data_IF_818091424673
#
_entry.id   IF_818091424673
#
_cell.length_a   1.000
_cell.length_b   1.000
_cell.length_c   1.000
_cell.angle_alpha   90.00
_cell.angle_beta   90.00
_cell.angle_gamma   90.00
#
_symmetry.space_group_name_H-M   'P 1'
#
loop_
_entity.id
_entity.type
_entity.pdbx_description
1 polymer ?
#
# COMPACT_ATOMS: atom_id res chain seq x y z
N UNK A 1 12.21 -0.01 20.06
CA UNK A 1 13.76 0.69 19.83
C UNK A 1 14.21 0.05 18.52
N UNK A 2 13.91 0.81 17.34
CA UNK A 2 14.30 0.23 16.37
C UNK A 2 15.75 0.17 15.95
N UNK A 3 16.95 -0.86 15.53
CA UNK A 3 18.36 -0.94 15.46
C UNK A 3 18.27 -0.70 14.05
N UNK A 4 19.83 -0.19 13.89
CA UNK A 4 20.23 -0.62 12.16
C UNK A 4 21.20 -1.47 12.49
N UNK A 5 22.19 -2.32 11.32
CA UNK A 5 22.76 -3.63 11.53
C UNK A 5 24.01 -2.97 10.82
N UNK A 6 25.09 -3.79 11.32
CA UNK A 6 26.06 -3.48 10.59
C UNK A 6 27.27 -4.83 10.79
N UNK A 7 27.98 -4.65 10.35
CA UNK A 7 29.21 -5.92 9.86
C UNK A 7 30.03 -5.65 11.15
N UNK A 8 31.07 -6.63 11.18
CA UNK A 8 32.27 -6.52 12.13
C UNK A 8 33.12 -5.23 12.20
N UNK A 9 33.32 -4.78 10.99
CA UNK A 9 34.11 -3.27 10.32
C UNK A 9 33.33 -2.70 10.66
N UNK A 10 32.08 -2.22 11.16
CA UNK A 10 31.35 -1.11 11.41
C UNK A 10 30.56 -0.14 10.40
N UNK A 11 30.59 -1.25 8.97
CA UNK A 11 30.29 -0.87 7.52
C UNK A 11 28.25 -1.47 8.02
N UNK A 12 27.28 -0.53 7.56
CA UNK A 12 25.86 -1.24 7.38
C UNK A 12 26.04 -2.56 6.54
N UNK A 13 25.37 -3.15 7.20
CA UNK A 13 24.66 -4.32 6.36
C UNK A 13 23.98 -4.94 5.29
N UNK A 14 25.09 -5.18 3.99
CA UNK A 14 24.28 -4.92 2.73
C UNK A 14 23.10 -5.64 2.81
N UNK A 15 22.84 -6.24 3.30
CA UNK A 15 21.31 -7.57 3.21
C UNK A 15 20.65 -7.06 4.56
N UNK A 16 20.49 -5.46 4.78
CA UNK A 16 19.50 -5.38 5.64
C UNK A 16 18.51 -4.21 5.41
N UNK A 17 17.56 -4.94 5.34
CA UNK A 17 16.59 -3.77 4.51
C UNK A 17 16.45 -2.60 5.03
N UNK A 18 16.71 -1.90 6.15
CA UNK A 18 16.59 -0.60 6.31
C UNK A 18 17.65 0.43 5.68
N UNK A 19 18.66 -0.64 5.03
CA UNK A 19 20.19 0.07 4.52
C UNK A 19 19.82 0.27 3.29
N UNK A 20 19.30 -0.53 2.64
CA UNK A 20 18.26 -0.79 1.60
C UNK A 20 17.49 -0.10 0.43
N UNK A 21 16.78 0.30 1.78
CA UNK A 21 15.89 1.35 1.58
C UNK A 21 16.24 2.83 1.59
N UNK A 22 17.63 2.93 2.54
CA UNK A 22 18.08 4.02 2.51
C UNK A 22 19.05 4.40 0.80
N UNK A 23 19.59 3.07 0.36
CA UNK A 23 20.35 3.24 -0.71
C UNK A 23 19.33 3.53 -1.82
N UNK A 24 17.88 3.03 -1.43
CA UNK A 24 16.97 3.74 -3.12
C UNK A 24 16.58 4.81 -2.78
N UNK A 25 16.46 5.67 -1.85
CA UNK A 25 16.13 6.51 -1.23
C UNK A 25 17.40 7.50 -1.58
N UNK A 26 18.89 7.23 -1.95
CA UNK A 26 19.56 8.13 -2.21
C UNK A 26 19.90 8.13 -3.58
N UNK A 27 19.75 6.88 -4.71
CA UNK A 27 19.83 6.91 -5.73
C UNK A 27 18.46 7.71 -6.34
N UNK A 28 17.38 7.50 -5.72
CA UNK A 28 16.59 8.41 -6.10
C UNK A 28 16.59 9.74 -6.48
N UNK A 29 17.68 10.20 -5.35
CA UNK A 29 17.50 11.76 -5.20
C UNK A 29 19.00 12.22 -6.07
N UNK A 30 20.07 11.08 -6.60
CA UNK A 30 20.94 10.97 -6.96
C UNK A 30 20.55 11.33 -9.00
N UNK A 31 19.24 10.44 -9.18
CA UNK A 31 18.89 10.96 -10.59
C UNK A 31 18.18 11.57 -10.50
N UNK A 32 17.33 12.37 -9.33
CA UNK A 32 16.08 13.14 -10.08
C UNK A 32 16.40 14.74 -9.56
N UNK A 33 17.42 15.05 -8.66
CA UNK A 33 17.47 15.98 -7.32
C UNK A 33 16.72 16.28 -6.52
N UNK A 34 15.61 15.34 -6.31
CA UNK A 34 14.52 15.40 -5.75
C UNK A 34 14.25 14.37 -4.34
N UNK A 35 13.59 14.71 -3.29
CA UNK A 35 13.08 13.84 -2.44
C UNK A 35 12.02 12.92 -2.65
N UNK A 36 12.02 11.69 -1.85
CA UNK A 36 10.97 10.60 -2.30
C UNK A 36 10.37 10.71 -0.80
N UNK A 37 9.04 10.52 -0.68
CA UNK A 37 8.23 10.64 0.88
C UNK A 37 6.93 9.65 0.63
N UNK A 38 6.88 9.22 1.79
CA UNK A 38 6.01 7.86 1.64
C UNK A 38 4.86 7.75 2.96
N UNK A 39 3.79 7.06 2.74
CA UNK A 39 2.88 6.97 3.93
C UNK A 39 2.26 5.70 3.68
N UNK A 40 1.68 4.96 4.76
CA UNK A 40 0.95 3.89 4.55
C UNK A 40 -0.38 4.07 4.88
N UNK A 41 -1.38 3.58 4.57
CA UNK A 41 -2.73 2.70 5.09
C UNK A 41 -2.76 1.18 5.62
N UNK A 42 -2.65 0.71 6.51
CA UNK A 42 -2.11 -0.10 7.18
C UNK A 42 -3.98 -0.75 7.96
N UNK A 43 -4.35 -1.76 6.96
CA UNK A 43 -5.71 -2.34 7.44
C UNK A 43 -5.02 -3.61 8.29
N UNK A 44 -6.02 -3.89 9.01
CA UNK A 44 -5.89 -5.34 9.97
C UNK A 44 -7.22 -5.76 10.46
N UNK A 45 -7.43 -6.67 11.12
CA UNK A 45 -8.37 -7.54 11.74
C UNK A 45 -8.44 -7.24 13.13
N UNK A 46 -8.99 -7.13 13.78
CA UNK A 46 -9.34 -7.14 15.53
C UNK A 46 -10.10 -8.50 15.46
N UNK A 47 -10.26 -9.64 16.19
CA UNK A 47 -10.80 -10.91 16.71
C UNK A 47 -11.09 -10.77 18.35
N UNK A 48 -12.48 -11.18 18.39
CA UNK A 48 -12.76 -11.45 19.87
C UNK A 48 -13.93 -12.64 19.75
N UNK A 49 -14.20 -13.07 21.20
CA UNK A 49 -15.41 -13.42 21.26
C UNK A 49 -16.36 -13.05 20.96
N UNK A 50 -17.63 -13.39 20.49
CA UNK A 50 -19.20 -12.48 19.67
C UNK A 50 -19.89 -12.65 21.14
N UNK A 51 -19.84 -11.51 21.59
CA UNK A 51 -20.90 -11.06 22.67
C UNK A 51 -22.14 -10.97 22.79
N UNK A 52 -22.77 -11.33 21.00
CA UNK A 52 -24.44 -11.00 20.80
C UNK A 52 -25.12 -9.81 20.84
N UNK A 53 -24.08 -8.62 21.50
CA UNK A 53 -24.41 -7.23 21.62
C UNK A 53 -24.48 -6.43 20.22
N UNK A 54 -25.04 -5.60 19.79
CA UNK A 54 -25.31 -4.83 18.82
C UNK A 54 -24.38 -5.53 17.03
N UNK A 55 -24.98 -6.87 16.72
CA UNK A 55 -24.43 -7.55 15.81
C UNK A 55 -24.39 -6.57 14.53
N UNK A 56 -23.31 -6.14 13.80
CA UNK A 56 -22.95 -5.35 12.72
C UNK A 56 -23.72 -6.53 11.82
N UNK A 57 -23.67 -5.36 10.56
CA UNK A 57 -24.16 -5.96 8.87
C UNK A 57 -22.75 -6.74 8.32
N UNK A 58 -22.73 -7.58 8.08
CA UNK A 58 -21.89 -8.95 7.21
C UNK A 58 -21.13 -7.72 5.84
N UNK A 59 -20.10 -7.65 6.28
CA UNK A 59 -19.02 -7.07 5.08
C UNK A 59 -19.82 -5.06 5.10
N UNK A 60 -20.19 -4.48 6.23
CA UNK A 60 -20.45 -3.46 6.05
C UNK A 60 -20.33 -2.32 7.42
N UNK A 61 -18.97 -2.57 7.94
CA UNK A 61 -18.47 -1.88 8.37
C UNK A 61 -17.54 -0.43 7.63
N UNK A 62 -17.57 -0.36 6.87
CA UNK A 62 -16.85 0.68 6.20
C UNK A 62 -17.37 2.03 6.96
N UNK A 63 -16.53 2.89 7.81
CA UNK A 63 -16.89 3.50 8.18
C UNK A 63 -18.10 4.10 9.36
N UNK A 64 -18.07 2.94 9.68
CA UNK A 64 -18.97 2.67 10.99
C UNK A 64 -18.78 3.20 12.27
N UNK A 65 -19.55 3.69 13.23
CA UNK A 65 -19.66 4.01 14.69
C UNK A 65 -19.76 3.01 15.93
N UNK A 66 -19.57 3.26 16.81
CA UNK A 66 -19.87 2.77 18.08
C UNK A 66 -21.07 2.65 18.16
N UNK A 67 -21.63 1.65 18.90
CA UNK A 67 -21.20 0.63 19.01
C UNK A 67 -21.13 -0.69 18.21
N UNK A 68 -21.60 -0.27 17.19
CA UNK A 68 -21.60 -1.23 16.09
C UNK A 68 -20.15 -1.43 15.58
N UNK A 69 -19.21 -0.77 15.53
CA UNK A 69 -17.56 -0.74 15.23
C UNK A 69 -16.73 -0.75 16.65
N UNK A 70 -17.02 -2.05 17.08
CA UNK A 70 -16.71 -2.79 18.27
C UNK A 70 -15.19 -2.11 18.74
N UNK A 71 -13.78 -2.43 18.00
CA UNK A 71 -13.16 -1.92 18.36
C UNK A 71 -12.33 -0.28 18.04
N UNK A 72 -13.40 0.42 18.28
CA UNK A 72 -13.45 2.02 18.13
C UNK A 72 -11.57 2.35 19.05
N UNK A 73 -12.72 1.92 20.36
CA UNK A 73 -11.38 2.26 21.18
C UNK A 73 -10.04 2.30 21.08
N UNK A 74 -10.55 0.47 21.05
CA UNK A 74 -8.88 0.07 20.67
C UNK A 74 -8.12 0.74 19.67
N UNK A 75 -8.78 0.86 18.28
CA UNK A 75 -8.31 1.83 17.43
C UNK A 75 -7.32 2.63 17.63
N UNK A 76 -8.33 3.42 18.56
CA UNK A 76 -8.07 5.38 19.19
C UNK A 76 -7.04 5.00 19.95
N UNK A 77 -7.05 4.08 20.76
CA UNK A 77 -5.88 3.71 21.46
C UNK A 77 -4.06 3.32 21.09
N UNK A 78 -4.57 2.78 19.87
CA UNK A 78 -2.98 2.26 18.65
C UNK A 78 -2.79 3.53 18.48
N UNK A 79 -3.68 4.74 17.95
CA UNK A 79 -3.52 5.59 17.26
C UNK A 79 -2.45 6.59 18.13
N UNK A 80 -2.97 6.92 19.46
CA UNK A 80 -2.56 7.47 20.63
C UNK A 80 -0.91 6.82 20.75
N UNK A 81 -0.67 5.66 21.02
CA UNK A 81 0.73 4.74 21.49
C UNK A 81 1.52 5.19 20.05
N UNK A 82 0.95 5.09 19.05
CA UNK A 82 1.58 5.52 17.92
C UNK A 82 2.11 6.67 17.43
N UNK A 83 1.36 7.54 18.32
CA UNK A 83 1.65 8.95 17.48
C UNK A 83 2.64 8.95 18.96
N UNK A 84 2.42 8.99 20.20
CA UNK A 84 3.65 9.04 21.33
C UNK A 84 5.11 8.37 20.86
N UNK A 85 5.17 7.42 20.09
CA UNK A 85 6.15 6.77 19.59
C UNK A 85 6.57 7.60 18.49
N UNK A 86 6.15 8.46 18.52
CA UNK A 86 6.71 9.38 16.38
C UNK A 86 6.03 9.74 15.60
N UNK A 87 5.20 8.16 15.78
CA UNK A 87 4.32 8.42 14.28
C UNK A 87 3.08 9.55 13.52
N UNK A 88 3.14 9.81 12.75
CA UNK A 88 2.30 10.84 12.51
C UNK A 88 1.20 10.66 11.60
N UNK A 89 0.04 10.04 12.70
CA UNK A 89 -1.04 9.91 11.99
C UNK A 89 -1.91 10.70 11.75
N UNK A 90 -2.65 10.57 10.57
CA UNK A 90 -3.79 11.00 9.67
C UNK A 90 -5.09 11.00 10.25
N UNK A 91 -5.53 9.67 10.22
CA UNK A 91 -6.89 9.33 11.00
C UNK A 91 -6.75 7.76 10.81
N UNK A 92 -7.77 7.36 11.44
CA UNK A 92 -8.48 5.59 11.89
C UNK A 92 -9.76 5.57 11.82
N UNK A 93 -10.31 4.44 11.24
CA UNK A 93 -11.84 4.00 10.65
C UNK A 93 -12.00 2.60 10.48
N UNK A 94 -12.96 2.09 11.09
CA UNK A 94 -12.91 1.03 10.45
C UNK A 94 -13.35 0.39 9.24
N UNK A 95 -12.83 -0.70 8.49
CA UNK A 95 -13.27 -0.69 7.23
C UNK A 95 -14.30 -1.88 6.64
N UNK A 96 -14.40 -2.06 5.72
CA UNK A 96 -15.68 -2.88 4.64
C UNK A 96 -15.52 -4.36 5.88
N UNK A 97 -14.54 -4.86 6.02
CA UNK A 97 -14.57 -6.48 6.56
C UNK A 97 -15.31 -6.45 7.93
N UNK A 98 -16.37 -6.91 8.04
CA UNK A 98 -16.99 -7.33 9.41
C UNK A 98 -17.87 -8.23 9.21
N UNK A 99 -17.50 -9.42 9.99
CA UNK A 99 -18.24 -10.77 9.88
C UNK A 99 -18.33 -11.97 11.37
N UNK A 100 -18.92 -12.84 11.40
CA UNK A 100 -18.87 -13.80 12.43
C UNK A 100 -18.41 -15.17 11.50
N UNK A 101 -17.31 -15.76 12.61
CA UNK A 101 -17.11 -16.79 12.12
C UNK A 101 -16.92 -17.91 13.17
N UNK A 102 -17.59 -19.29 13.48
CA UNK A 102 -17.27 -19.69 14.79
C UNK A 102 -16.76 -19.12 16.05
N UNK A 103 -18.24 -18.38 15.84
CA UNK A 103 -18.78 -17.52 17.79
C UNK A 103 -17.57 -16.53 17.70
N UNK A 104 -17.15 -15.92 16.90
CA UNK A 104 -15.95 -14.80 17.03
C UNK A 104 -16.04 -13.95 16.15
N UNK A 105 -16.17 -12.88 16.24
CA UNK A 105 -16.37 -11.41 15.41
C UNK A 105 -15.11 -10.87 15.25
N UNK A 106 -14.97 -10.81 13.58
CA UNK A 106 -13.64 -10.69 13.08
C UNK A 106 -14.46 -8.90 12.79
N UNK A 107 -13.93 -7.79 12.73
CA UNK A 107 -13.57 -6.58 12.31
C UNK A 107 -12.22 -5.94 11.84
N UNK A 108 -12.52 -5.58 11.12
CA UNK A 108 -11.44 -4.86 9.91
C UNK A 108 -11.55 -2.85 10.20
N UNK A 109 -10.03 -2.91 10.57
CA UNK A 109 -10.08 -1.61 10.89
C UNK A 109 -8.67 -1.14 10.09
N UNK A 110 -8.68 0.45 9.80
CA UNK A 110 -7.84 1.14 9.11
C UNK A 110 -6.77 1.96 10.09
N UNK A 111 -5.63 2.05 9.90
CA UNK A 111 -4.81 3.39 10.39
C UNK A 111 -4.18 3.88 9.06
N UNK A 112 -4.85 4.95 8.71
CA UNK A 112 -3.59 6.04 8.09
C UNK A 112 -2.89 6.80 8.48
N UNK A 113 -1.32 6.88 7.42
CA UNK A 113 -0.35 8.04 8.55
C UNK A 113 -0.01 9.20 7.34
N UNK A 114 0.46 10.47 7.62
CA UNK A 114 1.03 11.36 6.97
C UNK A 114 2.38 11.12 6.11
N UNK A 115 2.55 11.56 4.98
CA UNK A 115 3.66 11.64 4.03
C UNK A 115 4.65 11.86 4.63
N UNK A 116 5.60 10.97 4.74
CA UNK A 116 6.76 11.79 6.07
C UNK A 116 8.29 10.89 4.70
N UNK A 117 9.50 11.12 5.31
CA UNK A 117 10.71 10.69 4.29
C UNK A 117 10.34 9.05 4.18
N UNK A 118 11.06 8.37 3.45
CA UNK A 118 10.68 7.11 3.37
C UNK A 118 11.33 6.10 3.91
N UNK A 119 12.38 6.51 5.13
CA UNK A 119 12.71 5.45 5.54
C UNK A 119 11.82 5.70 7.16
N UNK A 120 11.22 7.24 7.51
CA UNK A 120 10.82 6.95 8.47
C UNK A 120 9.22 6.85 8.08
N UNK A 121 8.52 6.59 6.61
CA UNK A 121 7.52 5.65 6.78
C UNK A 121 7.60 4.38 7.04
N UNK A 122 8.16 3.54 6.58
CA UNK A 122 9.23 2.04 7.06
C UNK A 122 8.90 2.02 8.60
N UNK A 123 9.63 2.68 9.20
CA UNK A 123 9.72 3.35 10.88
C UNK A 123 8.60 3.15 11.37
N UNK A 124 7.10 4.17 10.87
CA UNK A 124 5.91 4.09 11.77
C UNK A 124 4.87 2.86 11.61
N UNK A 125 5.30 2.87 10.71
CA UNK A 125 4.26 1.24 10.01
C UNK A 125 4.77 0.02 11.07
N UNK A 126 6.21 -0.30 10.68
CA UNK A 126 6.97 -1.32 11.64
C UNK A 126 6.44 -1.15 13.44
N UNK A 127 6.23 -0.22 13.68
CA UNK A 127 6.13 0.26 15.19
C UNK A 127 4.50 0.15 15.42
N UNK A 128 4.22 0.99 14.03
CA UNK A 128 2.09 0.24 14.26
C UNK A 128 2.01 -0.67 14.54
N UNK A 129 2.42 -2.01 13.60
CA UNK A 129 1.97 -3.09 13.79
C UNK A 129 2.91 -3.91 14.89
N UNK A 130 3.94 -2.97 15.69
CA UNK A 130 4.31 -3.75 17.13
C UNK A 130 3.51 -3.51 18.05
N UNK A 131 3.44 -1.91 18.23
CA UNK A 131 1.97 -1.26 19.22
C UNK A 131 0.95 -2.12 19.15
N UNK A 132 -0.45 -2.62 17.62
CA UNK A 132 -0.95 -2.68 17.25
C UNK A 132 -1.28 -4.19 18.02
N UNK A 133 0.13 -5.21 17.76
CA UNK A 133 0.04 -6.66 18.35
C UNK A 133 -0.34 -6.44 20.05
N UNK A 134 1.14 -5.55 20.25
CA UNK A 134 1.21 -5.69 21.79
C UNK A 134 0.20 -4.99 22.81
N UNK A 135 -1.02 -3.88 22.45
CA UNK A 135 -2.02 -3.32 22.45
C UNK A 135 -3.18 -4.44 22.62
N UNK A 136 -3.30 -5.26 21.92
CA UNK A 136 -4.44 -6.36 21.40
C UNK A 136 -4.14 -7.27 22.52
N UNK A 137 -2.68 -7.77 22.83
CA UNK A 137 -2.65 -9.09 24.13
C UNK A 137 -2.84 -8.52 25.64
N UNK A 138 -3.06 -7.23 25.71
CA UNK A 138 -3.81 -6.48 26.61
C UNK A 138 -4.68 -6.98 26.83
N UNK A 139 -5.74 -6.29 25.93
CA UNK A 139 -7.00 -6.40 25.62
C UNK A 139 -7.79 -8.01 25.56
N UNK A 140 -6.55 -8.87 25.40
CA UNK A 140 -7.26 -10.35 25.05
C UNK A 140 -7.96 -10.20 23.69
N UNK A 141 -7.51 -9.48 23.07
CA UNK A 141 -7.42 -9.74 21.60
C UNK A 141 -6.66 -10.47 20.36
N UNK A 142 -7.02 -10.87 19.43
CA UNK A 142 -6.09 -11.83 18.03
C UNK A 142 -5.94 -10.44 16.97
N UNK A 143 -5.21 -9.96 16.89
CA UNK A 143 -5.06 -9.40 15.66
C UNK A 143 -3.96 -10.27 14.42
N UNK A 144 -4.69 -9.40 13.38
CA UNK A 144 -3.93 -10.55 11.93
C UNK A 144 -3.62 -9.18 10.95
N UNK A 145 -2.97 -9.30 10.06
CA UNK A 145 -2.29 -8.67 8.94
C UNK A 145 -2.39 -9.81 7.80
N UNK A 146 -3.00 -10.67 7.83
CA UNK A 146 -3.01 -11.43 6.75
C UNK A 146 -4.28 -11.05 5.61
N UNK A 147 -3.66 -10.74 4.41
CA UNK A 147 -3.80 -10.19 3.09
C UNK A 147 -5.25 -11.15 3.34
N UNK A 148 -5.71 -12.38 3.38
CA UNK A 148 -7.51 -12.84 3.23
C UNK A 148 -7.06 -13.84 4.58
N UNK A 149 -8.43 -13.51 4.89
CA UNK A 149 -8.81 -14.42 6.06
C UNK A 149 -9.55 -15.76 5.39
N UNK A 150 -10.53 -15.68 4.74
CA UNK A 150 -11.11 -16.11 3.88
C UNK A 150 -12.22 -15.86 3.22
N UNK A 151 -12.77 -16.80 2.14
CA UNK A 151 -13.27 -16.30 0.59
C UNK A 151 -14.70 -16.01 1.11
N UNK A 152 -14.93 -14.87 0.16
CA UNK A 152 -15.84 -14.15 0.24
C UNK A 152 -15.44 -13.16 1.30
N UNK A 153 -14.85 -12.93 1.92
CA UNK A 153 -14.92 -11.47 2.88
C UNK A 153 -13.86 -10.80 3.20
N UNK A 154 -13.93 -9.45 2.73
CA UNK A 154 -12.68 -8.38 2.65
C UNK A 154 -11.49 -8.90 2.79
N UNK A 155 -10.34 -8.43 1.85
CA UNK A 155 -9.17 -9.06 2.64
C UNK A 155 -8.40 -7.62 3.36
N UNK A 156 -7.27 -7.50 3.79
CA UNK A 156 -6.73 -6.43 4.23
C UNK A 156 -5.35 -6.08 3.21
N UNK A 157 -5.50 -4.66 2.97
CA UNK A 157 -4.41 -3.86 1.92
C UNK A 157 -3.56 -3.20 2.90
N UNK A 158 -2.28 -2.92 2.09
CA UNK A 158 -1.10 -1.76 3.21
C UNK A 158 -0.75 -1.04 1.53
N UNK A 159 -1.85 -0.29 1.11
CA UNK A 159 -1.28 0.53 0.27
C UNK A 159 -0.83 1.68 0.48
N UNK A 160 0.34 2.15 -0.32
CA UNK A 160 1.54 2.94 -0.29
C UNK A 160 1.62 4.12 -0.98
N UNK A 161 1.00 5.15 -0.23
CA UNK A 161 0.74 6.71 -0.59
C UNK A 161 2.35 7.39 -1.00
N UNK A 162 3.01 7.99 -2.18
CA UNK A 162 3.85 8.91 -2.33
C UNK A 162 3.75 9.80 -3.25
N UNK A 163 4.72 10.54 -2.86
CA UNK A 163 5.29 12.20 -3.10
C UNK A 163 6.29 12.15 -3.68
N UNK A 164 6.76 13.06 -4.40
CA UNK A 164 8.18 13.97 -4.59
C UNK A 164 8.26 15.21 -4.25
N UNK A 165 9.45 15.28 -3.59
CA UNK A 165 9.17 16.86 -3.04
C UNK A 165 10.91 17.37 -3.50
N UNK A 166 10.66 19.01 -3.27
CA UNK A 166 11.91 19.60 -4.58
C UNK A 166 12.09 21.06 -3.11
N UNK A 167 12.67 21.50 -2.50
CA UNK A 167 13.18 22.64 -1.68
C UNK A 167 12.09 22.39 -1.16
N UNK A 168 11.46 21.37 -0.28
CA UNK A 168 10.40 21.48 0.81
C UNK A 168 8.92 21.50 -0.05
N UNK A 169 9.04 21.49 -0.95
CA UNK A 169 7.53 21.71 -2.33
C UNK A 169 7.28 20.39 -2.99
N UNK A 170 5.87 20.04 -2.76
CA UNK A 170 5.60 19.09 -3.32
C UNK A 170 5.42 19.30 -4.70
N UNK A 171 6.09 17.85 -5.74
CA UNK A 171 6.43 18.18 -7.20
C UNK A 171 5.13 17.40 -7.93
N UNK A 172 3.85 16.61 -7.49
CA UNK A 172 3.02 16.46 -8.04
C UNK A 172 2.14 16.53 -8.45
N UNK A 173 1.86 17.87 -8.37
CA UNK A 173 0.79 18.80 -8.99
C UNK A 173 1.64 19.74 -9.62
N UNK A 174 0.89 20.69 -10.84
CA UNK A 174 1.51 21.68 -11.12
C UNK A 174 0.42 22.34 -12.32
N UNK A 175 0.37 23.81 -11.66
CA UNK A 175 -1.04 24.50 -12.56
C UNK A 175 -2.46 23.48 -12.56
N UNK A 176 -2.22 23.02 -11.04
CA UNK A 176 -3.80 22.51 -10.57
C UNK A 176 -3.99 21.10 -11.53
N UNK A 177 -2.76 20.84 -12.46
CA UNK A 177 -3.18 19.47 -12.85
C UNK A 177 -2.51 18.29 -12.27
N UNK A 178 -2.36 16.78 -12.64
CA UNK A 178 -0.74 16.03 -12.35
C UNK A 178 0.31 16.50 -13.03
N UNK A 179 1.42 16.49 -12.28
CA UNK A 179 2.57 17.22 -12.76
C UNK A 179 3.38 16.01 -13.75
N UNK A 180 4.58 16.20 -14.48
CA UNK A 180 5.31 15.77 -15.71
C UNK A 180 6.22 14.70 -14.74
N UNK A 181 6.51 15.18 -13.41
CA UNK A 181 7.22 14.15 -12.34
C UNK A 181 6.05 13.51 -11.56
N UNK A 182 4.96 13.76 -11.43
CA UNK A 182 4.14 12.13 -11.00
C UNK A 182 3.95 11.21 -11.99
N UNK A 183 3.75 11.86 -13.29
CA UNK A 183 3.51 10.90 -14.17
C UNK A 183 4.68 10.02 -14.78
N UNK A 184 5.65 10.69 -14.50
CA UNK A 184 6.95 9.33 -14.81
C UNK A 184 7.02 8.95 -13.35
N UNK A 185 7.09 8.92 -12.22
CA UNK A 185 6.86 8.00 -11.57
C UNK A 185 6.05 7.24 -11.85
N UNK A 186 4.48 7.27 -11.93
CA UNK A 186 3.90 6.23 -12.41
C UNK A 186 3.73 5.61 -13.28
N UNK A 187 4.83 6.07 -14.78
CA UNK A 187 5.31 5.39 -15.54
C UNK A 187 6.04 4.69 -15.16
N UNK A 188 6.92 4.82 -14.19
CA UNK A 188 8.35 3.28 -13.65
C UNK A 188 7.68 2.32 -12.87
N UNK A 189 6.31 3.05 -11.48
CA UNK A 189 5.42 1.94 -11.34
C UNK A 189 4.51 0.86 -12.35
N UNK A 190 4.21 1.47 -13.20
CA UNK A 190 3.55 0.66 -14.56
C UNK A 190 4.63 -0.35 -14.95
N UNK A 191 5.67 0.08 -14.97
CA UNK A 191 6.63 -0.82 -16.25
C UNK A 191 7.09 -2.11 -14.85
N UNK A 192 7.52 -1.69 -13.41
CA UNK A 192 7.50 -2.40 -12.51
C UNK A 192 6.50 -3.24 -11.95
N UNK A 193 5.56 -2.83 -11.82
CA UNK A 193 4.02 -3.39 -10.96
C UNK A 193 4.54 -4.97 -10.73
N UNK A 194 4.51 -6.03 -11.46
CA UNK A 194 4.57 -6.95 -11.62
C UNK A 194 6.03 -7.33 -10.79
N UNK A 195 6.94 -7.08 -10.78
CA UNK A 195 8.37 -7.32 -9.87
C UNK A 195 7.67 -6.79 -8.55
N UNK A 196 7.36 -5.31 -8.29
CA UNK A 196 6.86 -5.25 -6.61
C UNK A 196 5.87 -6.02 -5.95
N UNK A 197 4.93 -6.88 -6.77
CA UNK A 197 4.12 -7.87 -6.04
C UNK A 197 5.16 -9.23 -5.19
N UNK A 198 7.04 -8.71 -5.42
CA UNK A 198 7.42 -9.69 -4.97
C UNK A 198 7.68 -9.46 -3.72
N UNK A 199 7.94 -8.17 -3.50
CA UNK A 199 8.10 -7.41 -2.24
C UNK A 199 6.87 -6.59 -1.68
N UNK A 200 5.56 -6.66 -2.23
CA UNK A 200 4.29 -6.49 -1.51
C UNK A 200 3.60 -7.22 -1.34
N UNK A 201 3.24 -8.11 -1.96
CA UNK A 201 2.74 -9.86 -1.83
C UNK A 201 3.08 -11.06 -1.48
N UNK A 202 3.90 -11.03 -0.55
CA UNK A 202 4.88 -12.23 0.00
C UNK A 202 4.70 -13.45 0.38
N UNK A 203 3.37 -13.44 0.09
CA UNK A 203 2.75 -15.04 0.54
C UNK A 203 1.28 -15.66 -0.64
N UNK A 204 1.16 -16.88 -0.01
CA UNK A 204 0.50 -17.02 -0.83
C UNK A 204 -1.30 -16.66 -0.74
N UNK A 205 -1.72 -15.99 0.69
CA UNK A 205 -2.76 -15.31 1.11
C UNK A 205 -3.24 -13.90 0.04
N UNK A 206 -2.18 -13.53 -0.12
CA UNK A 206 -1.80 -12.22 -1.02
C UNK A 206 -2.61 -12.42 -2.17
N UNK A 207 -2.39 -13.37 -2.70
CA UNK A 207 -3.07 -13.65 -4.12
C UNK A 207 -4.42 -14.51 -3.65
N UNK A 208 -5.03 -14.82 -3.00
CA UNK A 208 -6.38 -15.11 -2.50
C UNK A 208 -7.07 -13.62 -2.52
N UNK A 209 -6.22 -12.61 -2.27
CA UNK A 209 -6.68 -11.57 -1.67
C UNK A 209 -6.83 -10.61 -3.58
N UNK A 210 -6.04 -10.64 -4.17
CA UNK A 210 -5.46 -10.74 -5.40
C UNK A 210 -6.60 -11.16 -6.49
N UNK A 211 -7.42 -10.61 -6.81
CA UNK A 211 -9.01 -11.61 -7.26
C UNK A 211 -9.54 -10.45 -8.60
N UNK A 212 -10.23 -10.87 -9.36
CA UNK A 212 -11.02 -9.80 -10.01
C UNK A 212 -12.46 -10.02 -9.32
N UNK A 213 -13.05 -8.52 -9.34
CA UNK A 213 -14.07 -8.16 -8.78
C UNK A 213 -14.07 -7.89 -7.23
N UNK A 214 -13.07 -7.78 -6.81
CA UNK A 214 -12.69 -7.16 -5.45
C UNK A 214 -12.26 -5.89 -5.29
N UNK A 215 -11.95 -5.51 -3.92
CA UNK A 215 -11.64 -4.11 -3.48
C UNK A 215 -10.00 -4.05 -4.27
N UNK A 216 -9.17 -5.33 -4.27
CA UNK A 216 -7.44 -5.32 -4.58
C UNK A 216 -7.44 -5.52 -6.25
N UNK A 217 -6.76 -4.51 -6.72
CA UNK A 217 -6.59 -4.76 -8.27
C UNK A 217 -5.96 -5.69 -8.75
N UNK A 218 -6.07 -6.11 -9.55
CA UNK A 218 -5.45 -7.12 -10.60
C UNK A 218 -4.69 -6.63 -11.69
N UNK A 219 -4.95 -5.43 -12.64
CA UNK A 219 -4.66 -5.34 -13.42
C UNK A 219 -3.48 -3.93 -13.47
N UNK A 220 -2.86 -3.66 -14.53
CA UNK A 220 -1.81 -2.87 -14.29
C UNK A 220 -2.36 -1.37 -15.33
N UNK A 221 -2.91 -0.71 -14.22
CA UNK A 221 -3.08 0.77 -14.81
C UNK A 221 -3.08 1.91 -13.35
N UNK A 222 -3.46 3.11 -14.32
CA UNK A 222 -3.46 3.74 -13.13
C UNK A 222 -4.88 4.99 -13.63
N UNK A 223 -5.33 6.06 -12.66
CA UNK A 223 -6.51 7.18 -13.01
C UNK A 223 -6.55 7.81 -11.40
N UNK A 224 -7.22 8.92 -11.90
CA UNK A 224 -7.46 9.51 -10.81
C UNK A 224 -9.10 9.24 -10.27
N UNK A 225 -8.93 9.35 -8.70
CA UNK A 225 -10.09 9.10 -8.15
C UNK A 225 -11.23 7.62 -8.46
N UNK A 226 -10.14 7.15 -8.94
CA UNK A 226 -11.08 5.33 -9.12
C UNK A 226 -10.12 4.15 -8.80
N UNK A 227 -10.97 3.38 -7.85
CA UNK A 227 -10.62 2.52 -6.91
C UNK A 227 -10.50 1.34 -7.27
N UNK A 228 -11.23 1.33 -9.28
CA UNK A 228 -10.44 -0.31 -9.76
C UNK A 228 -8.97 -0.17 -10.29
N UNK A 229 -8.36 1.00 -10.51
CA UNK A 229 -7.21 0.43 -10.83
C UNK A 229 -5.91 0.42 -10.23
N UNK A 230 -4.62 -0.29 -10.08
CA UNK A 230 -3.35 -0.44 -9.44
C UNK A 230 -3.00 0.96 -8.47
N UNK A 231 -2.64 1.83 -9.50
CA UNK A 231 -2.16 3.01 -8.71
C UNK A 231 -3.13 4.30 -9.02
N UNK A 232 -3.38 4.48 -7.98
CA UNK A 232 -4.65 5.70 -7.67
C UNK A 232 -4.09 7.00 -7.55
N UNK A 233 -4.58 8.31 -8.14
CA UNK A 233 -4.24 9.55 -7.76
C UNK A 233 -5.43 9.90 -6.75
N UNK A 234 -4.99 10.05 -5.77
CA UNK A 234 -6.41 10.56 -4.72
C UNK A 234 -7.07 11.81 -5.05
N UNK A 235 -7.58 11.99 -4.29
CA UNK A 235 -8.14 13.54 -4.71
C UNK A 235 -7.61 14.32 -3.77
N UNK A 236 -7.00 15.38 -3.99
CA UNK A 236 -5.70 16.30 -3.84
C UNK A 236 -6.58 17.39 -3.25
N UNK A 237 -7.86 17.47 -2.83
CA UNK A 237 -8.47 18.60 -1.87
C UNK A 237 -7.99 20.04 -3.06
N UNK A 238 -7.80 20.10 -3.76
CA UNK A 238 -7.96 21.53 -4.84
C UNK A 238 -8.89 22.14 -5.49
N UNK A 239 -9.59 21.70 -4.50
CA UNK A 239 -11.16 23.02 -4.05
C UNK A 239 -10.66 24.49 -4.19
N UNK A 240 -11.29 25.07 -5.03
CA UNK A 240 -11.40 26.55 -5.05
C UNK A 240 -11.54 27.74 -3.82
N UNK A 241 -12.89 26.83 -3.04
CA UNK A 241 -13.32 27.20 -2.24
C UNK A 241 -12.95 26.85 -0.80
N UNK A 242 -12.94 27.59 0.56
CA UNK A 242 -12.63 26.62 1.98
C UNK A 242 -14.13 26.00 2.14
N UNK A 243 -14.08 24.90 1.89
CA UNK A 243 -15.18 23.95 2.46
C UNK A 243 -15.32 23.90 3.88
N UNK A 244 -14.67 24.11 4.26
CA UNK A 244 -14.94 24.13 6.01
C UNK A 244 -15.80 25.73 6.66
N UNK A 245 -15.31 26.64 5.76
CA UNK A 245 -15.92 27.81 5.59
C UNK A 245 -17.41 27.20 5.91
N UNK A 246 -17.58 26.83 4.83
CA UNK A 246 -18.54 26.56 3.68
C UNK A 246 -19.57 25.61 4.58
N UNK A 247 -18.73 24.64 5.28
CA UNK A 247 -19.86 23.42 6.64
C UNK A 247 -19.85 24.29 7.88
N UNK A 248 -18.91 25.04 8.24
CA UNK A 248 -19.31 25.79 9.68
C UNK A 248 -19.05 27.47 9.46
N UNK A 249 -19.65 28.40 8.86
CA UNK A 249 -19.88 29.61 8.82
C UNK A 249 -19.06 30.36 9.94
N UNK A 250 -18.80 29.57 10.76
CA UNK A 250 -18.68 30.76 12.49
C UNK A 250 -16.79 29.92 12.76
N UNK A 251 -16.67 29.14 11.61
CA UNK A 251 -15.25 28.55 11.54
C UNK A 251 -14.15 30.06 11.22
N UNK A 252 -12.74 29.80 11.91
CA UNK A 252 -12.00 30.65 10.81
C UNK A 252 -11.64 30.28 9.70
N UNK A 253 -11.07 31.08 9.30
CA UNK A 253 -10.70 31.01 7.56
C UNK A 253 -9.59 29.67 8.07
N UNK A 254 -9.36 28.65 7.04
CA UNK A 254 -8.32 27.76 7.29
C UNK A 254 -7.10 28.22 5.87
N UNK A 255 -5.87 28.62 6.41
CA UNK A 255 -5.07 29.06 5.30
C UNK A 255 -4.04 27.82 5.18
N UNK A 256 -5.18 26.79 4.77
CA UNK A 256 -4.21 25.33 4.84
C UNK A 256 -3.92 25.11 3.60
N UNK A 257 -2.45 25.17 2.56
CA UNK A 257 -1.72 24.95 1.58
C UNK A 257 -2.29 23.17 1.28
N UNK A 258 -3.73 23.37 0.37
CA UNK A 258 -3.85 21.88 -0.03
C UNK A 258 -3.36 21.26 -1.24
N UNK A 259 -2.05 22.07 -1.93
CA UNK A 259 -1.66 21.84 -2.96
C UNK A 259 -0.16 20.33 -2.85
N UNK A 260 0.09 20.75 -1.20
CA UNK A 260 1.05 19.55 -0.54
C UNK A 260 0.66 18.43 -0.19
N UNK A 261 -0.62 17.94 -0.52
CA UNK A 261 -1.32 17.09 0.05
C UNK A 261 -1.07 15.91 -0.86
N UNK A 262 -1.16 16.17 -2.22
CA UNK A 262 -1.26 15.35 -3.53
C UNK A 262 -0.28 14.33 -3.04
N UNK A 263 -0.70 12.94 -3.39
CA UNK A 263 -0.16 11.91 -3.45
C UNK A 263 -0.53 11.03 -5.09
N UNK A 264 0.21 9.84 -4.88
CA UNK A 264 -0.13 8.82 -5.76
C UNK A 264 0.23 7.36 -4.91
N UNK A 265 -1.29 6.50 -5.24
CA UNK A 265 -1.24 5.30 -4.33
C UNK A 265 -1.30 3.92 -4.90
N UNK A 266 -0.06 2.92 -4.37
CA UNK A 266 0.06 1.64 -4.84
C UNK A 266 -0.94 0.89 -3.97
N UNK A 267 -1.71 -0.04 -4.74
CA UNK A 267 -3.12 -0.36 -3.57
C UNK A 267 -2.78 -1.98 -4.13
N UNK A 268 -2.04 -2.76 -4.44
CA UNK A 268 -1.59 -3.72 -4.65
C UNK A 268 -0.84 -4.55 -3.01
N UNK A 269 -0.07 -3.61 -2.52
CA UNK A 269 0.42 -4.29 -1.24
C UNK A 269 -0.67 -4.59 -0.11
N UNK A 270 0.55 -5.58 1.02
CA UNK A 270 -0.87 -6.16 1.85
C UNK A 270 0.28 -6.18 2.95
N UNK A 271 -0.44 -6.54 4.12
CA UNK A 271 0.41 -6.99 5.43
C UNK A 271 1.61 -7.68 5.61
N UNK A 272 1.53 -8.93 4.68
CA UNK A 272 2.28 -9.03 4.55
C UNK A 272 4.03 -9.06 4.02
N UNK A 273 4.12 -7.56 3.52
CA UNK A 273 5.26 -7.15 3.08
C UNK A 273 6.25 -6.75 3.98
N UNK A 274 7.56 -6.94 3.76
CA UNK A 274 8.72 -6.53 4.41
C UNK A 274 8.67 -5.08 4.20
N UNK A 275 8.40 -4.22 5.13
CA UNK A 275 8.05 -2.86 5.15
C UNK A 275 9.07 -2.10 4.45
N UNK A 276 10.72 -2.12 4.84
CA UNK A 276 11.27 -1.76 4.27
C UNK A 276 11.67 -1.97 2.71
N UNK A 277 11.87 -3.08 2.23
CA UNK A 277 12.12 -3.77 0.82
C UNK A 277 10.85 -3.33 -0.31
N UNK A 278 9.51 -2.97 0.22
CA UNK A 278 8.24 -2.72 -0.12
C UNK A 278 8.57 -0.97 -0.84
N UNK A 279 8.94 -0.50 0.17
CA UNK A 279 9.13 1.45 0.09
C UNK A 279 10.37 1.28 -0.79
N UNK A 280 11.84 0.90 -0.74
CA UNK A 280 12.60 0.34 -1.33
C UNK A 280 12.12 0.20 -3.25
N UNK A 281 11.25 -0.75 -3.04
CA UNK A 281 11.27 -1.43 -4.62
C UNK A 281 9.97 -0.45 -5.17
N UNK A 282 9.04 0.29 -4.59
CA UNK A 282 8.48 1.52 -4.76
C UNK A 282 9.41 2.62 -5.55
N UNK A 283 10.85 3.25 -4.82
CA UNK A 283 11.91 4.31 -4.83
C UNK A 283 12.15 4.22 -6.00
N UNK A 284 12.89 2.52 -5.98
CA UNK A 284 13.37 1.92 -7.49
C UNK A 284 12.72 2.39 -8.58
N UNK A 285 11.15 1.91 -8.51
CA UNK A 285 10.39 2.00 -9.80
C UNK A 285 9.72 3.55 -10.09
N UNK A 286 9.75 4.21 -9.55
CA UNK A 286 9.36 5.61 -9.34
C UNK A 286 10.93 6.35 -10.00
N UNK A 287 11.83 6.03 -9.54
CA UNK A 287 13.23 6.50 -10.24
C UNK A 287 13.27 6.03 -11.33
N UNK A 288 12.75 4.74 -11.64
CA UNK A 288 13.29 4.04 -12.99
C UNK A 288 12.25 4.84 -14.51
N UNK A 289 11.06 5.39 -13.42
CA UNK A 289 10.06 6.56 -14.56
C UNK A 289 10.75 8.01 -15.00
N UNK A 290 12.45 8.09 -14.29
CA UNK A 290 12.56 9.02 -14.85
C UNK A 290 13.76 8.49 -16.06
N UNK A 291 13.66 7.25 -16.05
CA UNK A 291 15.52 7.08 -16.85
C UNK A 291 15.08 6.40 -17.95
N UNK A 292 13.87 6.01 -18.71
CA UNK A 292 12.91 5.39 -19.33
C UNK A 292 12.75 6.10 -20.38
N UNK A 293 12.91 6.02 -21.80
CA UNK A 293 12.80 7.38 -22.68
C UNK A 293 11.39 7.63 -23.02
N UNK A 294 10.49 6.78 -22.84
CA UNK A 294 8.63 7.12 -23.62
C UNK A 294 8.08 7.47 -21.84
N UNK A 295 8.57 7.63 -20.87
CA UNK A 295 7.48 7.67 -19.44
C UNK A 295 6.48 8.13 -20.01
N UNK A 296 6.29 9.18 -20.44
CA UNK A 296 4.94 10.22 -20.45
C UNK A 296 3.87 9.07 -21.41
N UNK A 297 4.38 8.59 -22.47
CA UNK A 297 3.65 7.55 -23.35
C UNK A 297 3.46 6.01 -22.54
N UNK A 298 3.92 5.54 -21.64
CA UNK A 298 4.02 4.58 -20.83
C UNK A 298 2.62 5.35 -20.07
N UNK A 299 2.70 6.23 -19.36
CA UNK A 299 1.48 7.00 -18.50
C UNK A 299 0.54 7.24 -19.02
N UNK A 300 0.22 7.72 -20.51
CA UNK A 300 -0.61 7.75 -21.41
C UNK A 300 -1.65 6.66 -21.23
N UNK A 301 -0.84 5.65 -22.18
CA UNK A 301 -1.25 4.21 -22.63
C UNK A 301 -1.95 3.54 -21.41
N UNK A 302 -1.26 3.66 -19.88
CA UNK A 302 -1.60 2.61 -18.66
C UNK A 302 -2.96 3.80 -18.32
N UNK A 303 -3.28 4.69 -18.64
CA UNK A 303 -4.35 5.56 -18.02
C UNK A 303 -6.19 5.07 -18.46
N UNK A 304 -6.49 5.07 -17.01
CA UNK A 304 -8.11 5.08 -16.93
C UNK A 304 -8.97 5.81 -16.49
N UNK A 305 -9.61 5.99 -17.17
CA UNK A 305 -10.63 7.26 -16.70
C UNK A 305 -12.20 6.55 -15.94
N UNK A 306 -12.46 4.85 -16.51
CA UNK A 306 -13.61 4.50 -16.28
C UNK A 306 -13.39 3.44 -15.22
N UNK A 307 -14.53 2.96 -14.58
CA UNK A 307 -14.22 1.41 -13.69
C UNK A 307 -13.98 0.67 -14.78
N UNK A 308 -13.22 -0.04 -14.70
CA UNK A 308 -13.07 -1.41 -15.49
C UNK A 308 -14.09 -2.69 -15.65
N UNK A 309 -14.34 -2.46 -14.03
CA UNK A 309 -15.14 -3.85 -13.87
C UNK A 309 -16.50 -3.93 -14.05
N UNK A 310 -17.35 -2.50 -14.61
CA UNK A 310 -18.26 -2.55 -15.31
C UNK A 310 -18.58 -3.05 -16.60
N UNK A 311 -19.19 -4.33 -17.33
CA UNK A 311 -19.45 -4.93 -18.50
C UNK A 311 -19.10 -4.16 -19.75
N UNK A 312 -19.93 -2.61 -19.16
CA UNK A 312 -19.39 -1.70 -20.64
C UNK A 312 -17.78 -1.58 -20.89
N UNK A 313 -17.31 -1.80 -20.31
CA UNK A 313 -15.34 -1.44 -20.14
C UNK A 313 -14.69 -3.13 -20.52
N UNK A 314 -15.64 -4.29 -20.83
CA UNK A 314 -14.45 -5.26 -20.92
C UNK A 314 -13.56 -5.33 -21.99
N UNK A 315 -13.74 -4.92 -22.58
CA UNK A 315 -12.82 -4.44 -24.03
C UNK A 315 -11.65 -3.38 -23.96
N UNK A 316 -11.52 -2.23 -22.96
CA UNK A 316 -10.63 -2.05 -22.46
C UNK A 316 -9.44 -2.89 -21.44
N UNK A 317 -10.41 -3.69 -20.35
CA UNK A 317 -9.71 -4.62 -19.39
C UNK A 317 -8.96 -5.87 -20.07
N UNK A 318 -9.89 -6.33 -20.96
CA UNK A 318 -8.78 -7.33 -22.36
C UNK A 318 -7.41 -6.64 -22.55
N UNK A 319 -7.10 -5.38 -22.78
CA UNK A 319 -5.69 -4.85 -23.35
C UNK A 319 -4.78 -4.42 -22.27
N UNK A 320 -5.21 -4.32 -20.62
CA UNK A 320 -4.37 -4.20 -19.83
C UNK A 320 -3.74 -5.16 -19.26
N UNK A 321 -2.32 -5.35 -19.16
CA UNK A 321 -1.23 -6.58 -18.62
C UNK A 321 -2.37 -6.59 -17.17
N UNK A 322 -1.97 -7.83 -16.76
CA UNK A 322 -2.16 -8.51 -15.12
C UNK A 322 -1.21 -8.96 -14.24
N UNK A 323 -1.44 -8.08 -12.86
CA UNK A 323 -0.53 -8.42 -12.12
C UNK A 323 0.13 -10.00 -11.86
N UNK A 324 0.90 -10.81 -11.54
CA UNK A 324 1.17 -12.01 -11.43
C UNK A 324 -0.13 -12.42 -10.34
N UNK A 325 -0.43 -14.12 -10.49
CA UNK A 325 -1.40 -14.36 -9.75
C UNK A 325 -0.85 -15.43 -8.80
N UNK A 326 0.46 -16.04 -8.32
CA UNK A 326 0.93 -16.51 -7.55
C UNK A 326 2.17 -15.75 -6.96
N UNK A 327 2.76 -16.50 -5.96
CA UNK A 327 4.36 -16.45 -5.09
C UNK A 327 5.28 -16.55 -6.26
N UNK A 328 4.81 -17.41 -7.12
CA UNK A 328 6.13 -18.10 -7.96
C UNK A 328 6.25 -17.16 -9.37
N UNK A 329 5.00 -16.61 -10.07
CA UNK A 329 4.72 -15.90 -10.94
C UNK A 329 5.70 -15.10 -10.85
N UNK A 330 5.49 -13.92 -9.15
CA UNK A 330 5.74 -12.87 -9.07
C UNK A 330 7.48 -13.04 -8.96
N UNK A 331 8.17 -14.11 -8.20
CA UNK A 331 8.96 -14.36 -8.29
C UNK A 331 9.59 -14.39 -10.15
N UNK A 332 9.17 -14.71 -10.85
CA UNK A 332 9.54 -14.62 -12.25
C UNK A 332 9.87 -13.69 -12.78
N UNK A 333 8.82 -12.57 -12.21
CA UNK A 333 9.12 -11.37 -12.64
C UNK A 333 9.90 -10.43 -11.97
N UNK A 334 10.35 -10.58 -11.24
CA UNK A 334 11.15 -9.76 -10.01
C UNK A 334 12.98 -10.54 -10.72
N UNK A 335 13.25 -11.98 -11.01
CA UNK A 335 14.23 -12.27 -11.47
C UNK A 335 14.02 -11.51 -13.25
N UNK A 336 13.20 -11.48 -14.01
CA UNK A 336 13.85 -10.77 -14.90
C UNK A 336 13.80 -9.47 -15.01
N UNK A 337 13.44 -8.28 -14.15
CA UNK A 337 13.65 -6.95 -14.00
C UNK A 337 14.70 -6.63 -12.86
N UNK A 338 15.21 -7.98 -12.53
CA UNK A 338 16.40 -7.82 -11.16
C UNK A 338 17.15 -6.52 -11.79
N UNK A 339 18.34 -6.65 -12.95
CA UNK A 339 18.94 -5.31 -12.87
C UNK A 339 18.33 -3.61 -12.38
N UNK A 340 16.89 -3.94 -12.66
CA UNK A 340 16.77 -2.40 -12.51
C UNK A 340 16.55 -1.74 -10.83
N UNK A 341 16.48 -3.16 -10.23
CA UNK A 341 16.32 -2.88 -8.55
C UNK A 341 18.12 -3.21 -8.04
N UNK A 342 18.85 -4.31 -8.69
CA UNK A 342 20.51 -4.04 -8.01
C UNK A 342 21.00 -2.78 -8.48
N UNK A 343 20.45 -1.86 -9.88
CA UNK A 343 21.22 -0.76 -10.34
C UNK A 343 21.42 0.33 -9.15
N UNK A 344 22.45 1.12 -8.92
CA UNK A 344 23.03 1.58 -8.22
C UNK A 344 23.18 1.14 -6.82
N UNK A 345 23.49 -0.48 -7.07
CA UNK A 345 23.59 -1.13 -5.56
C UNK A 345 22.53 -1.27 -4.30
N UNK A 346 21.17 -0.56 -5.41
CA UNK A 346 19.88 -0.84 -4.16
C UNK A 346 19.56 -2.03 -3.54
N UNK A 347 19.70 -3.07 -4.05
CA UNK A 347 19.04 -4.42 -4.00
C UNK A 347 20.56 -5.41 -4.12
N UNK A 348 20.70 -5.59 -3.19
CA UNK A 348 22.38 -6.58 -3.46
C UNK A 348 21.65 -7.90 -3.92
N UNK A 349 22.57 -8.21 -4.93
CA UNK A 349 22.13 -9.89 -5.87
C UNK A 349 21.70 -11.00 -4.83
N UNK A 350 22.28 -10.97 -3.66
CA UNK A 350 21.72 -12.33 -2.85
C UNK A 350 20.70 -12.12 -2.28
N UNK A 351 20.43 -10.29 -1.42
CA UNK A 351 18.62 -10.17 -1.18
C UNK A 351 17.47 -10.67 -2.37
N UNK A 352 17.75 -9.87 -4.08
CA UNK A 352 17.04 -10.37 -4.54
C UNK A 352 16.73 -12.17 -4.37
N UNK A 353 17.34 -12.88 -4.84
CA UNK A 353 17.77 -14.03 -4.58
C UNK A 353 17.25 -14.95 -3.47
N UNK A 354 17.41 -14.26 -2.57
CA UNK A 354 16.20 -14.37 -1.01
C UNK A 354 15.06 -14.39 -1.32
N UNK A 355 14.61 -13.11 -1.85
CA UNK A 355 13.61 -13.08 -1.71
C UNK A 355 12.69 -14.21 -3.31
N UNK A 356 13.43 -14.17 -4.12
CA UNK A 356 12.74 -15.09 -5.29
C UNK A 356 13.01 -16.65 -4.53
N UNK A 357 13.91 -17.22 -3.93
CA UNK A 357 13.93 -17.95 -3.47
C UNK A 357 12.57 -18.73 -2.16
N UNK A 358 12.43 -17.36 -1.23
CA UNK A 358 11.41 -17.76 -0.60
C UNK A 358 10.31 -17.84 -1.10
N UNK A 359 9.75 -16.81 -2.62
CA UNK A 359 8.72 -17.23 -2.96
C UNK A 359 8.01 -18.07 -3.54
N UNK A 360 9.31 -18.76 -4.31
CA UNK A 360 9.41 -19.89 -5.01
C UNK A 360 9.19 -21.34 -4.27
N UNK A 361 9.22 -21.00 -3.00
CA UNK A 361 9.57 -21.75 -1.79
C UNK A 361 7.72 -22.57 -1.66
N UNK A 362 6.97 -21.65 -1.78
CA UNK A 362 5.55 -21.76 -1.51
C UNK A 362 4.83 -23.26 -2.72
N UNK A 363 5.42 -22.93 -3.62
CA UNK A 363 4.57 -23.80 -4.75
C UNK A 363 3.48 -23.74 -5.18
N UNK A 364 3.15 -22.26 -5.28
CA UNK A 364 1.59 -22.12 -4.96
C UNK A 364 1.14 -22.07 -6.47
N UNK A 365 1.75 -21.74 -7.46
CA UNK A 365 1.25 -22.06 -8.85
C UNK A 365 -0.69 -22.93 -9.35
N UNK A 366 -0.62 -24.16 -8.74
CA UNK A 366 -1.50 -25.00 -8.75
C UNK A 366 -2.79 -24.56 -7.54
N UNK A 367 -2.29 -24.17 -6.17
CA UNK A 367 -2.86 -23.83 -5.07
C UNK A 367 -4.02 -22.53 -5.35
N UNK A 368 -3.26 -21.94 -5.80
CA UNK A 368 -3.77 -20.46 -6.11
C UNK A 368 -4.68 -20.53 -7.54
N UNK A 369 -4.39 -21.01 -8.63
CA UNK A 369 -5.02 -21.51 -9.48
C UNK A 369 -6.85 -21.98 -9.07
N UNK A 370 -6.88 -23.15 -8.23
CA UNK A 370 -7.65 -24.29 -7.74
C UNK A 370 -8.57 -22.64 -6.86
N UNK A 371 -8.25 -22.21 -6.05
CA UNK A 371 -8.93 -21.15 -5.52
C UNK A 371 -10.17 -20.09 -6.51
N UNK A 372 -9.18 -19.77 -7.32
CA UNK A 372 -9.82 -18.58 -8.51
C UNK A 372 -10.81 -19.96 -9.49
N UNK A 373 -10.55 -21.13 -9.50
CA UNK A 373 -11.56 -21.77 -10.57
C UNK A 373 -12.61 -22.12 -9.54
N UNK A 374 -12.68 -22.26 -8.16
CA UNK A 374 -14.02 -22.51 -7.27
C UNK A 374 -15.00 -21.54 -7.26
N UNK A 375 -14.09 -20.53 -7.14
CA UNK A 375 -14.97 -19.24 -7.00
C UNK A 375 -15.58 -18.44 -8.29
N UNK A 376 -14.69 -19.04 -9.51
CA UNK A 376 -15.81 -18.65 -10.51
C UNK A 376 -16.98 -19.72 -10.49
N UNK A 377 -17.39 -20.55 -10.37
CA UNK A 377 -18.46 -21.80 -10.09
C UNK A 377 -19.80 -21.09 -8.93
N UNK A 378 -19.12 -20.29 -8.10
CA UNK A 378 -19.80 -19.46 -7.09
C UNK A 378 -20.43 -18.34 -7.34
#
# INVERSE_FOLDING_TARGET
MLCSYFNKDGEPLESSPEYTLRKACQAFTTVTGMEFQAMGELEYYVISENDGLFPATDQRGYHESAPYAKFNDFRTECMSYIAQAGGQIKYGHSEVGNFTLDDKIYEQNEIEFLPVRAEEAADQLVIAKWVIRNLASQYGYNITFAPKITAGKAGSGLHIHMRIMKDGQNQMLKDGALSETARKAIAGMMKLASSITAFGNTNPTSYFRLVPHQEAPTNICWGDRNRSVLVRVPLGWSAKTDMCMLANPLETPSHYDTTQKQTVEMRSPDGSADLYQLIAGLAVACRYGFEIDDALGIAEKTYVNVNIHKKENEDKLKQLEQLPDSCAASADCLERQRAVFEQYHVFSPAMVDGVISKLRSYEDRTCVQRYKTVRRRC
#
